data_IF_334264624478
#
_entry.id   IF_334264624478
#
_cell.length_a   1.000
_cell.length_b   1.000
_cell.length_c   1.000
_cell.angle_alpha   90.00
_cell.angle_beta   90.00
_cell.angle_gamma   90.00
#
_symmetry.space_group_name_H-M   'P 1'
#
loop_
_entity.id
_entity.type
_entity.pdbx_description
1 polymer ?
#
# COMPACT_ATOMS: atom_id res chain seq x y z
N UNK A 1 -6.58 -65.47 -53.65
CA UNK A 1 -7.48 -65.08 -52.38
C UNK A 1 -7.52 -63.49 -52.86
N UNK A 2 -8.11 -62.44 -53.43
CA UNK A 2 -9.10 -61.70 -53.73
C UNK A 2 -7.80 -60.36 -53.84
N UNK A 3 -7.44 -59.89 -54.99
CA UNK A 3 -7.17 -58.50 -55.13
C UNK A 3 -7.72 -57.14 -55.14
N UNK A 4 -7.28 -56.05 -55.14
CA UNK A 4 -7.79 -54.54 -55.53
C UNK A 4 -7.85 -53.28 -54.34
N UNK A 5 -7.80 -52.36 -54.06
CA UNK A 5 -7.00 -51.09 -54.62
C UNK A 5 -8.20 -50.57 -54.66
N UNK A 6 -8.67 -49.63 -54.29
CA UNK A 6 -8.60 -47.87 -54.66
C UNK A 6 -8.74 -46.46 -53.41
N UNK A 7 -7.92 -46.13 -52.96
CA UNK A 7 -8.29 -44.73 -52.67
C UNK A 7 -9.64 -44.59 -51.99
N UNK A 8 -9.47 -43.08 -50.77
CA UNK A 8 -8.92 -42.23 -50.93
C UNK A 8 -9.24 -41.04 -49.39
N UNK A 9 -8.45 -39.92 -49.22
CA UNK A 9 -8.31 -39.19 -47.85
C UNK A 9 -9.53 -38.69 -47.49
N UNK A 10 -9.26 -39.01 -46.00
CA UNK A 10 -9.06 -37.41 -45.16
C UNK A 10 -9.20 -37.13 -43.83
N UNK A 11 -8.30 -36.00 -43.31
CA UNK A 11 -8.58 -35.61 -42.55
C UNK A 11 -8.60 -35.71 -40.70
N UNK A 12 -7.19 -35.20 -40.22
CA UNK A 12 -6.71 -35.43 -38.62
C UNK A 12 -7.92 -34.29 -38.30
N UNK A 13 -8.30 -34.37 -36.73
CA UNK A 13 -8.30 -33.62 -36.09
C UNK A 13 -8.92 -34.29 -34.43
N UNK A 14 -7.60 -34.50 -33.93
CA UNK A 14 -8.01 -34.49 -32.72
C UNK A 14 -7.91 -33.64 -31.64
N UNK A 15 -9.54 -33.19 -31.07
CA UNK A 15 -9.73 -31.84 -30.32
C UNK A 15 -9.19 -32.60 -29.13
N UNK A 16 -8.45 -32.07 -28.78
CA UNK A 16 -7.69 -32.24 -26.90
C UNK A 16 -8.48 -31.36 -26.20
N UNK A 17 -9.70 -32.09 -25.98
CA UNK A 17 -10.62 -30.98 -24.73
C UNK A 17 -9.72 -30.95 -23.48
N UNK A 18 -9.31 -29.49 -23.57
CA UNK A 18 -8.58 -28.98 -22.07
C UNK A 18 -9.82 -28.74 -21.19
N UNK A 19 -10.46 -29.78 -20.62
CA UNK A 19 -11.21 -29.06 -19.58
C UNK A 19 -11.00 -27.93 -18.59
N UNK A 20 -11.59 -26.90 -18.35
CA UNK A 20 -10.86 -25.79 -18.06
C UNK A 20 -11.61 -25.97 -16.75
N UNK A 21 -11.05 -26.27 -15.97
CA UNK A 21 -11.06 -26.40 -14.02
C UNK A 21 -11.33 -24.87 -13.50
N UNK A 22 -12.86 -25.10 -13.94
CA UNK A 22 -13.32 -23.45 -13.07
C UNK A 22 -12.96 -23.46 -11.65
N UNK A 23 -11.35 -23.46 -10.95
CA UNK A 23 -11.08 -22.96 -9.53
C UNK A 23 -11.79 -21.81 -9.09
N UNK A 24 -12.42 -21.90 -8.24
CA UNK A 24 -13.42 -20.20 -7.41
C UNK A 24 -12.16 -19.83 -7.08
N UNK A 25 -11.86 -18.57 -7.26
CA UNK A 25 -11.14 -17.75 -6.34
C UNK A 25 -11.00 -18.02 -4.99
N UNK A 26 -10.15 -18.57 -4.72
CA UNK A 26 -10.29 -18.45 -2.84
C UNK A 26 -11.30 -17.89 -2.08
N UNK A 27 -12.29 -17.76 -1.63
CA UNK A 27 -13.25 -17.30 -1.07
C UNK A 27 -12.52 -16.38 0.04
N UNK A 28 -12.51 -15.35 0.15
CA UNK A 28 -11.89 -14.17 1.49
C UNK A 28 -12.25 -14.35 2.60
N UNK A 29 -11.64 -15.39 3.52
CA UNK A 29 -12.30 -15.25 4.96
C UNK A 29 -12.41 -13.93 6.11
N UNK A 30 -11.94 -13.18 4.83
CA UNK A 30 -11.91 -11.75 5.73
C UNK A 30 -13.13 -10.94 6.08
N UNK A 31 -13.38 -11.33 7.24
CA UNK A 31 -14.59 -10.76 8.71
C UNK A 31 -14.03 -9.41 8.62
N UNK A 32 -14.98 -8.59 7.87
CA UNK A 32 -15.07 -6.95 7.76
C UNK A 32 -15.49 -6.71 9.44
N UNK A 33 -14.40 -5.52 9.68
CA UNK A 33 -14.38 -5.36 10.74
C UNK A 33 -13.07 -5.35 11.52
N UNK A 34 -12.38 -6.36 11.52
CA UNK A 34 -11.00 -6.92 11.79
C UNK A 34 -9.71 -6.95 11.12
N UNK A 35 -8.78 -6.28 11.77
CA UNK A 35 -8.07 -5.40 11.38
C UNK A 35 -6.84 -6.83 11.07
N UNK A 36 -6.45 -6.32 9.09
CA UNK A 36 -6.20 -7.43 8.78
C UNK A 36 -4.17 -6.81 8.17
N UNK A 37 -2.96 -7.89 8.22
CA UNK A 37 -2.25 -7.03 7.93
C UNK A 37 -1.89 -7.01 6.27
N UNK A 38 -1.45 -5.62 5.67
CA UNK A 38 -1.23 -5.70 4.60
C UNK A 38 -0.32 -4.80 4.11
N UNK A 39 0.37 -5.40 3.06
CA UNK A 39 1.86 -4.68 2.21
C UNK A 39 1.78 -3.56 2.00
N UNK A 40 2.99 -2.90 2.78
CA UNK A 40 3.76 -1.58 3.34
C UNK A 40 4.08 -0.83 2.04
N UNK A 41 4.15 -1.46 0.86
CA UNK A 41 4.50 -0.96 -0.40
C UNK A 41 2.96 -0.71 -1.31
N UNK A 42 2.07 -0.73 -0.19
CA UNK A 42 0.91 -0.60 -0.79
C UNK A 42 0.33 1.04 -1.03
N UNK A 43 -0.04 1.41 -2.26
CA UNK A 43 -0.41 2.16 -2.60
C UNK A 43 -1.42 3.28 -1.34
N UNK A 44 -2.13 2.77 -0.83
CA UNK A 44 -3.09 2.93 0.32
C UNK A 44 -2.26 3.26 1.46
N UNK A 45 -1.35 1.95 1.92
CA UNK A 45 -0.85 2.36 3.28
C UNK A 45 0.41 3.38 2.94
N UNK A 46 1.16 3.26 1.89
CA UNK A 46 2.19 4.83 1.65
C UNK A 46 1.41 6.15 1.62
N UNK A 47 0.01 6.15 1.43
CA UNK A 47 -0.51 7.64 0.82
C UNK A 47 -1.35 7.73 2.83
N UNK A 48 -1.73 6.45 3.28
CA UNK A 48 -1.83 6.55 4.94
C UNK A 48 -0.72 7.34 5.85
N UNK A 49 0.46 6.58 5.70
CA UNK A 49 1.57 7.44 5.88
C UNK A 49 1.77 8.64 5.58
N UNK A 50 1.93 9.08 4.50
CA UNK A 50 2.07 10.65 4.24
C UNK A 50 0.80 11.27 5.07
N UNK A 51 -0.08 11.12 5.07
CA UNK A 51 -1.06 11.83 6.39
C UNK A 51 -0.77 11.47 7.40
N UNK A 52 0.03 10.94 8.18
CA UNK A 52 0.26 10.84 9.17
C UNK A 52 1.41 11.27 9.81
N UNK A 53 2.72 11.80 8.33
CA UNK A 53 3.70 12.75 8.69
C UNK A 53 2.75 14.10 8.62
N UNK A 54 2.01 14.30 7.71
CA UNK A 54 1.18 15.73 7.52
C UNK A 54 0.76 16.22 8.79
N UNK A 55 0.43 15.20 9.26
CA UNK A 55 -0.60 15.46 10.92
C UNK A 55 0.89 15.86 11.89
N UNK A 56 1.35 15.12 11.46
CA UNK A 56 2.99 15.17 12.91
C UNK A 56 3.68 16.61 12.36
N UNK A 57 4.12 17.06 11.46
CA UNK A 57 4.75 18.25 10.53
C UNK A 57 3.50 19.22 11.43
N UNK A 58 2.41 19.24 11.22
CA UNK A 58 1.20 20.52 11.94
C UNK A 58 1.42 20.76 13.40
N UNK A 59 1.77 20.00 13.89
CA UNK A 59 1.50 19.83 15.52
C UNK A 59 3.09 19.94 15.98
N UNK A 60 4.21 19.50 15.37
CA UNK A 60 5.44 19.88 15.85
C UNK A 60 6.45 21.21 15.63
N UNK A 61 6.71 21.68 16.71
CA UNK A 61 7.73 22.88 16.61
C UNK A 61 8.66 22.79 15.90
N UNK A 62 9.08 21.31 15.28
CA UNK A 62 10.50 21.93 14.36
C UNK A 62 10.42 22.49 13.58
N UNK A 63 11.89 23.28 13.43
CA UNK A 63 11.96 24.01 12.15
C UNK A 63 12.09 23.26 10.40
N UNK A 64 12.31 22.01 10.30
CA UNK A 64 12.29 21.56 9.16
C UNK A 64 11.32 20.10 9.43
N UNK A 65 10.69 20.06 8.40
CA UNK A 65 9.29 19.02 8.07
C UNK A 65 10.02 17.75 8.02
N UNK A 66 9.42 16.83 8.66
CA UNK A 66 10.12 15.50 8.27
C UNK A 66 8.83 14.60 7.50
N UNK A 67 9.77 13.66 6.66
CA UNK A 67 9.06 12.84 5.81
C UNK A 67 9.04 11.13 6.03
N UNK A 68 8.10 10.20 5.88
CA UNK A 68 7.88 8.97 6.03
C UNK A 68 9.78 8.36 5.54
N UNK A 69 10.31 7.60 6.24
CA UNK A 69 11.48 6.88 6.14
C UNK A 69 11.32 5.58 5.68
N UNK A 70 10.84 5.04 6.49
CA UNK A 70 10.03 3.39 6.43
C UNK A 70 8.94 2.76 7.27
N UNK A 71 8.55 2.57 6.54
CA UNK A 71 6.80 1.93 6.48
C UNK A 71 7.18 0.37 7.54
N UNK A 72 7.54 0.13 8.66
CA UNK A 72 7.59 -1.09 9.15
C UNK A 72 6.50 -2.06 9.45
N UNK A 73 5.30 -1.60 9.49
CA UNK A 73 3.89 -2.31 9.76
C UNK A 73 3.05 -2.26 9.20
N UNK A 74 2.02 -2.56 8.55
CA UNK A 74 0.72 -1.59 7.70
C UNK A 74 -0.49 -2.82 8.10
N UNK A 75 -1.48 -2.38 8.97
CA UNK A 75 -2.65 -3.19 9.23
C UNK A 75 -4.02 -2.67 8.25
N UNK A 76 -5.21 -2.57 7.47
CA UNK A 76 -6.23 -2.66 7.38
C UNK A 76 -7.41 -2.80 7.83
N UNK A 77 -8.26 -2.12 8.18
CA UNK A 77 -9.73 -2.57 9.05
C UNK A 77 -10.78 -1.89 7.82
N UNK A 78 -11.29 -2.72 7.06
CA UNK A 78 -12.49 -2.16 6.88
C UNK A 78 -13.80 -1.96 7.38
N UNK A 79 -14.25 -1.01 7.54
CA UNK A 79 -15.20 0.28 8.80
C UNK A 79 -16.01 1.30 8.14
N UNK A 80 -16.74 1.32 7.30
CA UNK A 80 -17.54 2.25 6.37
C UNK A 80 -16.34 3.53 5.85
N UNK A 81 -15.18 2.53 5.36
CA UNK A 81 -14.04 2.90 5.01
C UNK A 81 -12.70 2.03 5.12
N UNK A 82 -11.80 2.63 4.52
CA UNK A 82 -10.37 2.03 5.40
C UNK A 82 -9.29 2.66 6.52
N UNK A 83 -9.77 1.81 7.73
CA UNK A 83 -8.71 2.59 8.78
C UNK A 83 -7.68 1.98 8.85
N UNK A 84 -6.55 2.21 8.74
CA UNK A 84 -5.16 1.77 8.26
C UNK A 84 -4.59 2.29 9.81
N UNK A 85 -3.36 0.95 10.23
CA UNK A 85 -2.79 1.31 11.67
C UNK A 85 -1.42 0.93 11.38
N UNK A 86 -0.63 2.41 11.44
CA UNK A 86 0.84 1.99 10.60
C UNK A 86 1.74 2.43 11.89
N UNK A 87 3.01 1.20 11.85
CA UNK A 87 4.05 1.62 12.53
C UNK A 87 5.30 2.36 11.56
N UNK A 88 5.63 3.66 11.36
CA UNK A 88 6.20 4.62 10.41
C UNK A 88 7.58 4.56 11.23
N UNK A 89 8.79 4.93 10.71
CA UNK A 89 9.89 5.92 10.69
C UNK A 89 9.73 6.93 10.13
N UNK A 90 9.93 7.84 10.53
CA UNK A 90 10.07 9.73 9.97
C UNK A 90 11.19 10.20 10.37
N UNK A 91 11.81 10.70 9.42
CA UNK A 91 13.17 11.38 9.17
C UNK A 91 13.55 12.79 8.86
N UNK A 92 13.62 13.54 9.75
CA UNK A 92 13.99 14.79 9.56
C UNK A 92 14.69 15.51 8.03
N UNK A 93 14.31 16.17 7.22
CA UNK A 93 14.42 16.75 5.73
C UNK A 93 15.07 18.04 5.59
N UNK A 94 15.65 18.02 4.52
CA UNK A 94 16.09 19.93 4.82
C UNK A 94 15.41 20.73 4.47
N UNK A 95 14.20 20.82 4.10
CA UNK A 95 13.30 21.28 4.09
C UNK A 95 12.72 22.12 5.30
N UNK A 96 12.57 23.12 5.29
CA UNK A 96 12.09 24.67 6.28
C UNK A 96 10.49 24.31 5.87
N UNK A 97 9.49 24.46 7.44
CA UNK A 97 8.26 24.25 6.74
C UNK A 97 8.05 25.52 6.44
N UNK A 98 8.31 26.53 6.63
CA UNK A 98 8.03 28.11 6.01
C UNK A 98 7.70 28.36 4.62
N UNK A 99 8.92 27.54 3.86
CA UNK A 99 9.05 27.26 2.45
C UNK A 99 8.09 26.91 1.66
N UNK A 100 6.84 26.37 1.95
CA UNK A 100 5.81 25.60 1.12
C UNK A 100 6.54 24.61 0.34
N UNK A 101 7.36 23.67 0.50
CA UNK A 101 8.06 22.64 -0.08
C UNK A 101 7.10 21.56 -0.07
N UNK A 102 6.96 20.92 -1.00
CA UNK A 102 6.66 19.36 -1.58
C UNK A 102 7.59 18.38 -0.52
N UNK A 103 6.92 17.45 -0.40
CA UNK A 103 7.54 16.70 0.98
C UNK A 103 8.20 15.47 0.17
N UNK A 104 7.65 15.55 -1.27
CA UNK A 104 8.49 14.39 -2.38
C UNK A 104 9.95 15.21 -2.65
N UNK A 105 10.03 16.21 -3.48
CA UNK A 105 10.77 16.78 -3.15
C UNK A 105 11.95 17.09 -2.21
N UNK A 106 11.55 16.69 -0.85
CA UNK A 106 12.63 16.96 0.33
C UNK A 106 13.09 15.71 0.39
N UNK A 107 14.86 15.95 0.83
CA UNK A 107 15.66 14.72 0.89
C UNK A 107 15.75 14.89 2.67
N UNK A 108 16.49 14.01 2.90
CA UNK A 108 16.89 13.41 4.52
C UNK A 108 18.00 14.77 4.63
N UNK A 109 18.10 14.84 6.10
CA UNK A 109 19.39 15.62 6.20
C UNK A 109 20.47 14.68 6.61
N UNK A 110 21.56 15.34 5.63
CA UNK A 110 23.03 14.96 5.79
C UNK A 110 24.25 15.24 6.99
N UNK A 111 23.41 16.35 7.68
CA UNK A 111 24.31 16.86 8.25
C UNK A 111 24.14 15.84 9.40
N UNK A 112 24.82 14.80 10.16
CA UNK A 112 24.55 14.50 11.08
C UNK A 112 24.39 14.92 12.69
N UNK A 113 24.64 16.06 12.83
CA UNK A 113 24.01 16.83 14.21
C UNK A 113 22.60 17.20 13.91
N UNK A 114 21.73 17.54 12.50
CA UNK A 114 20.69 17.33 12.15
C UNK A 114 19.95 16.35 12.07
N UNK A 115 20.62 15.42 11.87
CA UNK A 115 19.57 13.96 11.59
C UNK A 115 19.09 13.89 12.78
N UNK A 116 17.49 13.45 12.65
CA UNK A 116 16.82 12.64 13.25
C UNK A 116 15.81 11.75 13.04
N UNK A 117 16.10 10.74 13.23
CA UNK A 117 14.32 9.68 12.88
C UNK A 117 13.90 9.36 14.11
N UNK A 118 12.60 9.61 13.81
CA UNK A 118 11.58 9.53 14.91
C UNK A 118 10.65 8.15 14.63
N UNK A 119 10.33 7.02 16.09
CA UNK A 119 9.31 5.80 15.37
C UNK A 119 7.81 6.43 15.54
N UNK A 120 6.95 6.47 14.87
CA UNK A 120 5.73 7.18 15.11
C UNK A 120 4.48 5.98 14.57
N UNK A 121 3.70 5.45 15.38
CA UNK A 121 1.71 4.53 15.57
C UNK A 121 1.28 5.86 14.43
N UNK A 122 0.77 5.77 13.53
CA UNK A 122 -0.12 6.11 12.85
C UNK A 122 -1.53 5.55 12.93
N UNK A 123 -2.75 6.11 13.07
CA UNK A 123 -3.99 5.35 12.77
C UNK A 123 -4.82 6.55 11.58
N UNK A 124 -5.24 6.04 10.23
CA UNK A 124 -5.71 7.06 9.77
C UNK A 124 -6.90 5.93 8.96
N UNK A 125 -7.95 7.17 8.93
CA UNK A 125 -9.18 6.52 8.45
C UNK A 125 -9.27 7.06 6.94
N UNK A 126 -9.34 6.36 5.75
CA UNK A 126 -9.93 7.07 5.01
C UNK A 126 -11.19 6.52 3.81
N UNK A 127 -11.96 7.52 3.51
CA UNK A 127 -13.26 6.89 2.73
C UNK A 127 -13.10 7.70 1.52
N UNK A 128 -12.70 6.67 0.52
CA UNK A 128 -12.15 7.03 -0.83
C UNK A 128 -13.11 7.69 -1.73
N UNK A 129 -14.56 7.17 -1.36
CA UNK A 129 -16.29 7.67 -2.14
C UNK A 129 -16.04 8.99 -1.98
N UNK A 130 -15.74 9.44 -0.62
CA UNK A 130 -16.37 11.03 -0.25
C UNK A 130 -15.32 11.71 -0.45
N UNK A 131 -14.14 11.37 -0.80
CA UNK A 131 -12.63 11.80 -0.75
C UNK A 131 -12.03 12.88 0.27
N UNK A 132 -12.30 12.13 1.99
CA UNK A 132 -11.79 12.51 2.81
C UNK A 132 -10.96 11.16 3.26
N UNK A 133 -10.52 11.91 4.49
CA UNK A 133 -8.35 11.56 5.12
C UNK A 133 -9.37 11.92 6.26
N UNK A 134 -9.15 11.30 7.72
CA UNK A 134 -8.72 11.50 9.08
C UNK A 134 -7.77 11.45 9.53
N UNK A 135 -6.61 11.95 10.18
CA UNK A 135 -5.63 11.27 11.07
C UNK A 135 -6.19 11.22 12.57
N UNK A 136 -6.46 9.60 12.98
CA UNK A 136 -7.40 9.29 14.18
C UNK A 136 -6.67 9.70 15.47
N UNK A 137 -4.91 9.10 15.25
CA UNK A 137 -3.73 8.92 15.98
C UNK A 137 -2.93 9.11 15.08
N UNK A 138 -2.14 10.06 16.11
CA UNK A 138 -0.26 10.20 15.69
C UNK A 138 0.26 10.40 16.79
N UNK A 139 1.30 9.51 17.25
CA UNK A 139 2.44 9.57 17.78
C UNK A 139 3.25 8.76 17.87
N UNK A 140 4.53 9.80 18.26
CA UNK A 140 5.78 9.91 18.09
C UNK A 140 6.67 9.71 18.87
N UNK A 141 7.76 8.70 18.88
CA UNK A 141 8.99 8.90 19.86
C UNK A 141 9.95 8.66 19.65
#
# INVERSE_FOLDING_TARGET
SSHHFRHLMCFALMFCVVSATNVPPPHSTVKPGFPIPMNTDNPGVRKAARFGVYRYNNSSNDLFLFKESQINKAMVQIVRGLKYMLNVEIGRTMCEKREHSSLDSCHFQKKKKLQQILRCYFEVWIMPWLHKAHVLVAVCH
#
